data_IF_414087235232
#
_entry.id   IF_414087235232
#
_cell.length_a   1.000
_cell.length_b   1.000
_cell.length_c   1.000
_cell.angle_alpha   90.00
_cell.angle_beta   90.00
_cell.angle_gamma   90.00
#
_symmetry.space_group_name_H-M   'P 1'
#
loop_
_entity.id
_entity.type
_entity.pdbx_description
1 polymer ?
#
# COMPACT_ATOMS: atom_id res chain seq x y z
N UNK A 1 -33.37 0.42 -26.46
CA UNK A 1 -32.18 1.61 -25.84
C UNK A 1 -31.29 1.08 -27.23
N UNK A 2 -30.36 2.21 -27.55
CA UNK A 2 -29.18 1.81 -28.36
C UNK A 2 -27.99 0.97 -27.47
N UNK A 3 -28.20 -0.23 -28.04
CA UNK A 3 -27.02 -1.05 -27.20
C UNK A 3 -25.51 -0.48 -27.42
N UNK A 4 -24.99 -0.09 -26.06
CA UNK A 4 -23.51 -0.25 -26.26
C UNK A 4 -22.66 -1.10 -26.42
N UNK A 5 -22.00 -1.70 -27.57
CA UNK A 5 -21.30 -2.98 -28.03
C UNK A 5 -19.89 -2.99 -27.05
N UNK A 6 -20.13 -4.31 -26.35
CA UNK A 6 -19.04 -4.37 -25.56
C UNK A 6 -17.67 -4.99 -26.15
N UNK A 7 -16.50 -4.82 -25.42
CA UNK A 7 -14.92 -5.29 -26.06
C UNK A 7 -15.78 -6.91 -26.76
N UNK A 8 -15.27 -6.90 -28.40
CA UNK A 8 -15.33 -8.20 -28.24
C UNK A 8 -13.88 -9.06 -28.53
N UNK A 9 -12.78 -8.86 -28.70
CA UNK A 9 -11.47 -9.05 -28.38
C UNK A 9 -10.82 -8.54 -27.50
N UNK A 10 -9.99 -9.38 -26.74
CA UNK A 10 -9.18 -9.10 -26.19
C UNK A 10 -7.40 -9.94 -26.37
N UNK A 11 -6.67 -9.53 -26.59
CA UNK A 11 -5.61 -10.29 -27.45
C UNK A 11 -4.58 -9.60 -26.66
N UNK A 12 -3.89 -11.16 -26.09
CA UNK A 12 -2.46 -10.67 -25.49
C UNK A 12 -1.03 -11.15 -25.87
N UNK A 13 -0.34 -10.13 -26.44
CA UNK A 13 0.66 -9.80 -27.01
C UNK A 13 1.69 -10.44 -26.35
N UNK A 14 2.29 -11.93 -25.40
CA UNK A 14 3.47 -11.76 -24.55
C UNK A 14 5.12 -11.26 -25.04
N UNK A 15 5.76 -10.68 -24.48
CA UNK A 15 7.07 -11.10 -24.82
C UNK A 15 7.93 -12.04 -24.13
N UNK A 16 7.37 -12.14 -22.33
CA UNK A 16 7.60 -13.19 -21.31
C UNK A 16 6.21 -13.15 -20.77
N UNK A 17 6.41 -14.47 -19.70
CA UNK A 17 5.03 -14.18 -18.93
C UNK A 17 5.12 -12.97 -18.00
N UNK A 18 6.05 -12.56 -17.74
CA UNK A 18 6.11 -10.82 -16.65
C UNK A 18 6.23 -9.79 -17.39
N UNK A 19 5.60 -9.62 -18.99
CA UNK A 19 5.96 -8.23 -19.76
C UNK A 19 4.96 -8.57 -20.73
N UNK A 20 4.26 -8.16 -21.29
CA UNK A 20 3.23 -8.23 -22.52
C UNK A 20 2.39 -7.02 -22.80
N UNK A 21 1.77 -7.14 -23.40
CA UNK A 21 0.75 -6.03 -24.28
C UNK A 21 -0.84 -6.37 -24.43
N UNK A 22 -2.20 -6.26 -23.43
CA UNK A 22 -2.98 -6.43 -23.95
C UNK A 22 -3.53 -5.36 -24.73
N UNK A 23 -4.42 -5.86 -25.95
CA UNK A 23 -4.96 -5.49 -27.03
C UNK A 23 -6.35 -5.28 -26.79
N UNK A 24 -7.05 -4.72 -26.56
CA UNK A 24 -8.63 -4.48 -26.33
C UNK A 24 -9.14 -3.87 -27.14
N UNK A 25 -10.12 -4.10 -28.49
CA UNK A 25 -10.66 -4.11 -29.74
C UNK A 25 -12.02 -4.92 -30.10
N UNK A 26 -13.23 -3.97 -30.70
CA UNK A 26 -13.15 -2.88 -30.29
C UNK A 26 -14.01 -2.24 -29.21
N UNK A 27 -13.87 -1.22 -28.77
CA UNK A 27 -14.51 -0.38 -27.47
C UNK A 27 -15.08 0.84 -28.50
N UNK A 28 -16.50 1.25 -27.78
CA UNK A 28 -17.31 2.14 -28.40
C UNK A 28 -16.43 3.82 -27.93
N UNK A 29 -16.44 4.49 -28.89
CA UNK A 29 -15.65 5.68 -28.65
C UNK A 29 -16.03 6.19 -27.01
N UNK A 30 -14.74 6.61 -26.84
CA UNK A 30 -14.26 7.14 -25.34
C UNK A 30 -14.22 5.84 -23.96
N UNK A 31 -14.38 5.29 -24.57
CA UNK A 31 -14.51 3.68 -23.86
C UNK A 31 -13.14 3.09 -23.67
N UNK A 32 -12.22 3.68 -24.53
CA UNK A 32 -10.82 3.12 -24.13
C UNK A 32 -9.97 3.78 -23.14
N UNK A 33 -10.30 4.73 -22.69
CA UNK A 33 -9.62 6.25 -21.99
C UNK A 33 -9.97 5.55 -20.48
N UNK A 34 -12.31 5.06 -20.33
CA UNK A 34 -12.85 5.03 -19.29
C UNK A 34 -11.86 3.78 -18.61
N UNK A 35 -12.02 2.78 -19.77
CA UNK A 35 -11.80 1.45 -19.88
C UNK A 35 -10.05 1.12 -19.01
N UNK A 36 -9.51 1.76 -19.86
CA UNK A 36 -7.43 1.53 -19.65
C UNK A 36 -7.52 2.86 -18.36
N UNK A 37 -7.75 4.22 -18.29
CA UNK A 37 -7.99 4.23 -16.41
C UNK A 37 -8.16 3.64 -15.29
N UNK A 38 -9.01 2.88 -15.41
CA UNK A 38 -9.96 2.02 -14.50
C UNK A 38 -8.78 0.57 -14.32
N UNK A 39 -8.24 -0.17 -15.21
CA UNK A 39 -7.54 -0.85 -15.03
C UNK A 39 -6.26 -0.47 -14.75
N UNK A 40 -5.67 0.40 -15.36
CA UNK A 40 -4.02 0.91 -14.81
C UNK A 40 -4.19 1.48 -13.66
N UNK A 41 -5.61 1.49 -12.48
CA UNK A 41 -5.56 2.85 -11.66
C UNK A 41 -5.46 1.19 -10.39
N UNK A 42 -6.16 -0.01 -10.67
CA UNK A 42 -6.24 -0.73 -9.99
C UNK A 42 -5.10 -1.56 -9.74
N UNK A 43 -4.62 -1.85 -11.09
CA UNK A 43 -3.03 -2.66 -11.28
C UNK A 43 -1.65 -1.88 -10.79
N UNK A 44 -1.78 -0.42 -10.31
CA UNK A 44 -0.93 -0.26 -9.76
C UNK A 44 -1.16 -0.47 -8.18
N UNK A 45 -2.39 0.41 -7.81
CA UNK A 45 -2.27 0.83 -6.64
C UNK A 45 -3.25 -0.38 -4.98
N UNK A 46 -4.15 -1.58 -6.46
CA UNK A 46 -5.16 -2.55 -5.37
C UNK A 46 -4.80 -3.91 -5.77
N UNK A 47 -3.75 -4.13 -6.67
CA UNK A 47 -3.01 -5.68 -6.57
C UNK A 47 -2.80 -6.06 -5.07
N UNK A 48 -2.92 -7.12 -4.98
CA UNK A 48 -2.70 -7.52 -3.29
C UNK A 48 -1.22 -8.40 -3.87
N UNK A 49 -0.29 -8.29 -2.70
CA UNK A 49 1.41 -8.69 -2.82
C UNK A 49 1.31 -8.87 -1.32
N UNK A 50 3.02 -9.21 -1.68
CA UNK A 50 4.12 -9.42 -0.28
C UNK A 50 4.90 -8.82 -0.28
N UNK A 51 5.14 -7.93 0.93
CA UNK A 51 6.40 -7.49 0.88
C UNK A 51 7.17 -7.69 2.49
N UNK A 52 8.28 -7.61 2.48
CA UNK A 52 9.39 -7.41 4.00
C UNK A 52 9.67 -5.98 4.45
N UNK A 53 8.78 -6.35 5.73
CA UNK A 53 7.86 -5.27 6.98
C UNK A 53 8.71 -4.71 7.77
N UNK A 54 9.77 -5.54 8.42
CA UNK A 54 11.19 -5.31 8.90
C UNK A 54 12.42 -6.40 9.15
N UNK A 55 13.14 -5.95 9.24
CA UNK A 55 14.39 -6.23 9.56
C UNK A 55 15.14 -6.43 10.40
N UNK A 56 15.65 -7.65 11.38
CA UNK A 56 16.42 -7.71 12.54
C UNK A 56 17.96 -8.58 12.00
N UNK A 57 19.15 -7.73 11.94
CA UNK A 57 20.37 -8.46 11.88
C UNK A 57 21.19 -8.40 12.69
N UNK A 58 21.37 -9.84 13.19
CA UNK A 58 22.44 -9.30 14.24
C UNK A 58 24.15 -8.99 13.95
N UNK A 59 24.00 -8.39 15.55
CA UNK A 59 24.95 -7.11 15.96
C UNK A 59 24.51 -6.00 15.54
N UNK A 60 23.60 -5.81 14.73
CA UNK A 60 22.82 -4.17 14.38
C UNK A 60 21.95 -3.75 15.40
N UNK A 61 22.20 -2.30 16.17
CA UNK A 61 21.31 -2.00 17.05
C UNK A 61 20.53 -0.38 16.17
N UNK A 62 20.94 -0.12 15.19
CA UNK A 62 20.10 0.73 14.05
C UNK A 62 20.53 0.75 12.64
N UNK A 63 19.71 1.09 11.96
CA UNK A 63 19.65 1.38 10.52
C UNK A 63 21.45 2.07 10.12
N UNK A 64 22.04 2.99 10.65
CA UNK A 64 22.98 3.32 10.58
C UNK A 64 24.51 3.08 10.85
N UNK A 65 24.52 1.55 11.39
CA UNK A 65 25.53 0.74 11.29
C UNK A 65 26.26 0.21 10.17
N UNK A 66 27.37 -0.30 10.93
CA UNK A 66 28.12 -0.95 9.89
C UNK A 66 28.48 -2.40 10.55
N UNK A 67 28.44 -3.41 9.36
CA UNK A 67 28.85 -4.65 9.67
C UNK A 67 30.49 -5.16 9.51
N UNK A 68 31.03 -5.89 10.24
CA UNK A 68 32.52 -6.50 10.71
C UNK A 68 32.17 -7.38 9.16
N UNK A 69 33.67 -7.60 8.63
CA UNK A 69 33.53 -8.16 7.08
C UNK A 69 32.57 -8.34 6.67
N UNK A 70 31.42 -7.47 6.07
CA UNK A 70 30.07 -6.97 4.95
C UNK A 70 31.00 -5.73 4.28
N UNK A 71 30.94 -5.68 2.97
CA UNK A 71 31.18 -4.63 1.86
C UNK A 71 30.03 -3.53 2.18
N UNK A 72 28.33 -3.78 2.24
CA UNK A 72 27.56 -2.69 2.38
C UNK A 72 27.31 -2.48 3.30
N UNK A 73 26.49 -1.26 3.96
CA UNK A 73 26.16 -0.75 5.13
C UNK A 73 25.07 -1.31 5.35
N UNK A 74 24.40 -1.06 6.68
CA UNK A 74 23.18 -1.04 6.70
C UNK A 74 21.80 -1.26 6.21
N UNK A 75 21.96 0.36 5.55
CA UNK A 75 21.55 1.08 4.51
C UNK A 75 21.21 0.48 3.44
N UNK A 76 22.29 0.19 2.65
CA UNK A 76 22.36 -0.33 1.70
C UNK A 76 21.70 -2.10 1.64
N UNK A 77 21.86 -2.62 2.31
CA UNK A 77 21.23 -3.85 2.66
C UNK A 77 19.86 -3.71 2.70
N UNK A 78 19.60 -2.80 3.43
CA UNK A 78 17.79 -2.67 3.47
C UNK A 78 17.43 -1.70 1.98
N UNK A 79 18.34 -1.69 1.51
CA UNK A 79 17.71 -1.36 0.16
C UNK A 79 17.70 -2.18 -0.95
N UNK A 80 18.82 -3.07 -0.85
CA UNK A 80 18.31 -4.14 -1.45
C UNK A 80 17.63 -5.66 -1.23
N UNK A 81 16.99 -5.42 0.37
CA UNK A 81 15.99 -5.98 0.83
C UNK A 81 14.78 -5.94 0.00
N UNK A 82 14.50 -4.47 -0.20
CA UNK A 82 13.58 -3.70 -0.29
C UNK A 82 12.97 -4.39 -2.01
N UNK A 83 14.07 -4.22 -2.93
CA UNK A 83 13.89 -4.80 -4.04
C UNK A 83 13.56 -6.92 -4.28
N UNK A 84 13.87 -7.64 -2.98
CA UNK A 84 13.27 -8.88 -2.83
C UNK A 84 11.80 -8.66 -3.16
N UNK A 85 11.19 -9.62 -4.37
CA UNK A 85 10.23 -9.79 -4.53
C UNK A 85 9.58 -11.11 -4.17
N UNK A 86 8.67 -11.05 -3.22
CA UNK A 86 7.99 -12.70 -2.34
C UNK A 86 6.49 -12.50 -3.14
N UNK A 87 6.33 -13.85 -3.14
CA UNK A 87 4.67 -14.18 -3.11
C UNK A 87 4.34 -15.02 -1.96
N UNK A 88 3.23 -14.91 -1.63
CA UNK A 88 2.89 -15.97 -0.64
C UNK A 88 1.57 -16.54 -1.06
N UNK A 89 1.74 -17.98 -0.87
CA UNK A 89 0.47 -18.56 -1.02
C UNK A 89 -0.40 -18.77 0.22
N UNK A 90 -1.50 -19.49 0.05
CA UNK A 90 -2.73 -19.54 0.90
C UNK A 90 -3.21 -18.03 2.00
N UNK A 91 -3.87 -18.46 2.75
CA UNK A 91 -4.35 -18.03 3.89
C UNK A 91 -3.15 -17.69 4.92
N UNK A 92 -2.23 -16.24 5.41
CA UNK A 92 -1.88 -16.24 6.96
C UNK A 92 -3.22 -16.44 7.90
N UNK A 93 -2.36 -16.68 9.11
CA UNK A 93 -2.80 -16.40 9.97
C UNK A 93 -2.09 -15.23 10.74
N UNK A 94 -3.59 -14.22 11.03
CA UNK A 94 -3.21 -12.45 11.50
C UNK A 94 -2.77 -12.73 13.12
N UNK A 95 -2.30 -13.82 13.81
CA UNK A 95 -1.52 -14.04 14.53
C UNK A 95 -0.45 -14.44 14.45
N UNK A 96 0.06 -14.61 13.79
CA UNK A 96 1.31 -15.27 13.28
C UNK A 96 2.45 -14.59 12.34
N UNK A 97 3.11 -13.81 12.59
CA UNK A 97 4.10 -12.91 11.69
C UNK A 97 5.21 -14.26 10.99
N UNK A 98 4.60 -13.67 9.41
CA UNK A 98 6.10 -14.90 8.89
C UNK A 98 7.47 -14.44 8.56
N UNK A 99 8.23 -15.22 8.97
CA UNK A 99 9.41 -14.71 9.36
C UNK A 99 10.34 -15.72 8.19
N UNK A 100 11.23 -15.03 7.56
CA UNK A 100 12.00 -15.68 6.90
C UNK A 100 13.65 -15.29 7.11
N UNK A 101 14.36 -16.21 7.06
CA UNK A 101 15.64 -16.20 8.01
C UNK A 101 17.18 -16.37 6.76
N UNK A 102 17.98 -15.59 6.91
CA UNK A 102 19.09 -15.98 6.19
C UNK A 102 20.12 -16.54 7.44
N UNK A 103 21.59 -16.94 6.94
CA UNK A 103 22.24 -17.61 7.85
C UNK A 103 23.55 -18.33 7.00
N UNK A 104 24.58 -17.22 7.03
CA UNK A 104 25.61 -17.56 5.85
C UNK A 104 26.83 -17.41 6.81
N UNK A 105 27.71 -18.28 6.28
CA UNK A 105 29.55 -17.93 6.98
C UNK A 105 30.60 -18.16 5.90
N UNK A 106 31.73 -17.22 5.83
CA UNK A 106 32.15 -17.08 5.24
C UNK A 106 32.71 -16.28 4.39
N UNK A 107 33.71 -16.33 3.09
CA UNK A 107 33.47 -15.40 1.68
C UNK A 107 32.70 -15.59 1.07
N UNK A 108 31.89 -14.79 0.17
CA UNK A 108 31.19 -14.71 -0.59
C UNK A 108 30.07 -13.72 -0.96
N UNK A 109 29.16 -13.89 -1.48
CA UNK A 109 28.19 -13.04 -2.11
C UNK A 109 26.66 -13.80 -1.21
N UNK A 110 25.97 -12.84 -0.87
CA UNK A 110 24.72 -13.06 -0.42
C UNK A 110 23.69 -12.72 -0.79
N UNK A 111 22.78 -14.05 -1.21
CA UNK A 111 21.64 -13.36 -2.54
C UNK A 111 20.24 -13.84 -1.79
N UNK A 112 19.24 -13.43 -2.52
CA UNK A 112 17.79 -14.08 -1.96
C UNK A 112 17.63 -15.46 -1.99
N UNK A 113 18.49 -16.20 -2.61
CA UNK A 113 18.52 -17.45 -3.45
C UNK A 113 18.65 -17.90 -1.56
N UNK A 114 19.58 -17.34 -0.93
CA UNK A 114 20.01 -18.07 1.00
C UNK A 114 18.90 -17.55 1.63
N UNK A 115 17.81 -17.19 1.63
CA UNK A 115 16.87 -17.28 2.63
C UNK A 115 16.23 -18.93 2.52
N UNK A 116 15.67 -19.32 3.64
CA UNK A 116 15.28 -20.27 4.74
C UNK A 116 13.87 -19.72 4.33
N UNK A 117 12.78 -20.07 3.32
CA UNK A 117 11.68 -19.59 3.69
C UNK A 117 10.93 -20.95 3.49
N UNK A 118 9.52 -20.58 4.47
CA UNK A 118 8.63 -21.42 4.73
C UNK A 118 7.65 -22.00 3.61
N UNK A 119 7.30 -22.78 3.63
CA UNK A 119 6.45 -23.72 2.07
C UNK A 119 5.25 -22.43 1.79
N UNK A 120 4.98 -21.66 2.21
CA UNK A 120 3.89 -20.51 1.55
C UNK A 120 4.39 -19.71 1.40
N UNK A 121 6.41 -19.53 1.32
CA UNK A 121 6.61 -18.25 0.95
C UNK A 121 7.30 -18.72 -0.78
N UNK A 122 7.29 -17.47 -1.79
CA UNK A 122 7.71 -17.83 -2.88
C UNK A 122 8.65 -17.08 -3.25
N UNK A 123 10.07 -17.10 -4.01
CA UNK A 123 10.78 -15.63 -3.74
C UNK A 123 10.86 -15.72 -5.50
N UNK A 124 10.74 -14.55 -5.90
CA UNK A 124 10.45 -14.28 -7.49
C UNK A 124 11.71 -13.62 -8.63
N UNK A 125 13.01 -13.45 -7.48
CA UNK A 125 13.82 -13.08 -7.91
C UNK A 125 15.18 -13.60 -6.84
N UNK A 126 15.53 -14.86 -7.39
CA UNK A 126 16.52 -15.12 -6.43
C UNK A 126 17.87 -14.67 -6.49
N UNK A 127 17.91 -14.41 -7.42
CA UNK A 127 19.33 -13.54 -7.96
C UNK A 127 19.61 -12.36 -7.76
N UNK A 128 18.58 -11.99 -6.67
CA UNK A 128 18.43 -10.39 -6.17
C UNK A 128 19.86 -10.49 -4.87
N UNK A 129 21.10 -9.38 -5.24
CA UNK A 129 21.67 -9.38 -4.12
C UNK A 129 21.39 -8.44 -2.76
N UNK A 130 22.17 -8.92 -1.83
CA UNK A 130 21.48 -8.61 -0.84
C UNK A 130 23.06 -7.65 -0.22
N UNK A 131 24.25 -8.86 -0.08
CA UNK A 131 25.33 -8.07 0.63
C UNK A 131 26.55 -9.38 0.36
N UNK A 132 27.31 -8.56 0.67
CA UNK A 132 29.01 -9.19 0.02
C UNK A 132 30.02 -9.43 1.50
N UNK A 133 30.19 -10.68 1.55
CA UNK A 133 31.04 -10.96 2.94
C UNK A 133 32.82 -11.27 2.26
N UNK A 134 33.03 -10.64 2.87
CA UNK A 134 34.19 -10.01 2.58
C UNK A 134 35.68 -10.83 3.14
N UNK A 135 35.51 -11.71 3.91
CA UNK A 135 36.39 -12.75 4.86
C UNK A 135 35.76 -13.94 5.37
N UNK A 136 36.80 -14.49 5.64
CA UNK A 136 36.18 -16.47 5.74
C UNK A 136 35.75 -16.32 7.03
N UNK A 137 36.20 -15.36 8.09
CA UNK A 137 35.35 -15.40 9.22
C UNK A 137 34.21 -14.51 9.35
N UNK A 138 33.96 -13.93 8.65
CA UNK A 138 32.23 -13.15 8.39
C UNK A 138 31.25 -14.30 8.56
N UNK A 139 30.05 -13.46 9.51
CA UNK A 139 29.16 -14.28 9.88
C UNK A 139 28.39 -13.13 9.60
N UNK A 140 27.27 -13.83 8.68
CA UNK A 140 25.65 -13.06 8.07
C UNK A 140 24.52 -14.06 9.13
N UNK A 141 23.52 -13.23 9.63
CA UNK A 141 22.25 -13.59 10.04
C UNK A 141 21.06 -12.42 10.01
N UNK A 142 20.30 -12.87 9.50
CA UNK A 142 19.52 -11.77 9.44
C UNK A 142 18.25 -12.61 9.20
N UNK A 143 17.41 -12.02 10.36
CA UNK A 143 15.95 -12.37 10.28
C UNK A 143 14.72 -11.44 9.50
N UNK A 144 13.59 -11.69 8.75
CA UNK A 144 12.47 -10.41 7.66
C UNK A 144 11.50 -10.92 8.12
N UNK A 145 10.33 -9.99 8.24
CA UNK A 145 9.07 -10.24 8.71
C UNK A 145 8.54 -9.32 7.31
N UNK A 146 8.00 -10.96 6.73
CA UNK A 146 6.89 -10.46 5.75
C UNK A 146 5.45 -10.63 5.70
N UNK A 147 4.86 -9.74 5.36
CA UNK A 147 3.95 -9.61 5.13
C UNK A 147 3.17 -9.56 3.96
N UNK A 148 1.09 -9.55 3.77
CA UNK A 148 0.41 -9.19 2.75
C UNK A 148 0.27 -8.33 2.69
N UNK A 149 -0.10 -7.40 1.33
CA UNK A 149 -0.45 -6.13 1.72
C UNK A 149 -0.98 -5.43 0.38
N UNK A 150 -1.53 -4.12 0.24
CA UNK A 150 -1.98 -3.57 -1.28
C UNK A 150 -1.33 -2.49 -1.37
N UNK A 151 -0.09 -2.15 -2.52
CA UNK A 151 0.47 -0.99 -3.02
C UNK A 151 1.41 -0.72 -1.74
N UNK A 152 1.62 0.79 -1.41
CA UNK A 152 2.69 0.98 -0.94
C UNK A 152 2.45 1.66 0.38
N UNK A 153 2.76 0.76 1.72
CA UNK A 153 2.84 1.60 2.83
C UNK A 153 4.14 1.84 3.63
N UNK A 154 4.09 3.01 3.50
CA UNK A 154 5.79 3.59 4.37
C UNK A 154 5.61 3.12 5.62
N UNK A 155 7.23 3.48 6.49
CA UNK A 155 7.08 3.13 7.49
C UNK A 155 6.27 3.70 8.83
N UNK A 156 6.56 5.30 8.54
CA UNK A 156 5.54 5.89 9.44
C UNK A 156 4.12 6.29 9.69
N UNK A 157 3.47 5.57 8.20
CA UNK A 157 1.80 5.13 8.18
C UNK A 157 1.83 4.14 8.99
N UNK A 158 2.87 2.91 9.38
CA UNK A 158 2.10 1.86 10.28
C UNK A 158 1.74 1.82 11.79
N UNK A 159 0.31 1.75 11.50
CA UNK A 159 -0.06 2.16 13.36
C UNK A 159 0.42 0.79 14.43
N UNK A 160 0.83 1.44 15.21
CA UNK A 160 0.84 0.82 16.68
C UNK A 160 1.56 -0.57 16.79
N UNK A 161 2.82 -0.67 15.49
CA UNK A 161 3.44 -1.82 15.62
C UNK A 161 4.95 -1.21 16.44
N UNK A 162 4.90 -1.69 17.84
CA UNK A 162 6.29 -2.02 18.80
C UNK A 162 6.87 -2.71 18.31
N UNK A 163 7.93 -2.40 17.12
CA UNK A 163 8.62 -3.53 16.55
C UNK A 163 9.55 -4.09 18.12
N UNK A 164 10.07 -5.45 18.08
CA UNK A 164 10.81 -5.39 19.14
C UNK A 164 12.65 -4.86 18.53
N UNK A 165 13.14 -4.69 20.18
CA UNK A 165 14.24 -4.11 20.34
C UNK A 165 15.19 -4.86 19.00
N UNK A 166 15.85 -4.19 18.12
CA UNK A 166 16.66 -4.85 17.00
C UNK A 166 16.19 -5.05 15.62
N UNK A 167 14.50 -4.74 15.46
CA UNK A 167 13.95 -4.81 14.24
C UNK A 167 14.56 -3.11 14.00
N UNK A 168 14.94 -3.23 12.75
CA UNK A 168 14.39 -2.11 11.39
C UNK A 168 13.47 -2.04 10.72
N UNK A 169 12.66 -1.19 10.62
CA UNK A 169 11.34 -1.06 9.66
C UNK A 169 11.74 -0.47 8.32
N UNK A 170 11.01 -1.39 7.65
CA UNK A 170 11.54 -0.92 5.76
C UNK A 170 9.76 -0.98 5.58
N UNK A 171 9.67 0.21 4.48
CA UNK A 171 8.82 0.44 3.92
C UNK A 171 8.85 -0.83 2.53
N UNK A 172 6.86 -1.01 2.85
CA UNK A 172 6.38 -2.40 2.36
C UNK A 172 6.26 -1.47 0.64
N UNK A 173 6.61 -2.32 -0.05
CA UNK A 173 5.86 -2.53 -1.48
C UNK A 173 5.59 -3.56 -1.93
N UNK A 174 4.45 -3.58 -1.76
CA UNK A 174 3.25 -4.89 -1.82
C UNK A 174 2.90 -4.90 -3.21
N UNK A 175 2.68 -3.94 -3.91
CA UNK A 175 2.86 -4.18 -5.25
C UNK A 175 3.20 -4.72 -5.91
N UNK A 176 3.01 -5.99 -6.65
CA UNK A 176 3.60 -6.66 -7.91
C UNK A 176 3.87 -6.29 -9.14
N UNK A 177 3.40 -4.95 -9.13
CA UNK A 177 3.45 -4.45 -10.39
C UNK A 177 4.66 -3.05 -10.63
N UNK A 178 5.29 -3.42 -11.93
CA UNK A 178 6.77 -2.48 -12.08
C UNK A 178 6.18 -1.82 -13.20
N UNK A 179 5.32 -1.56 -13.93
CA UNK A 179 5.19 -0.86 -15.23
C UNK A 179 4.18 -1.06 -15.89
N UNK A 180 3.00 0.16 -15.51
CA UNK A 180 1.89 0.34 -16.84
C UNK A 180 1.49 1.37 -17.27
N UNK A 181 1.97 1.50 -18.72
CA UNK A 181 1.26 2.25 -19.87
C UNK A 181 0.13 1.49 -20.72
N UNK A 182 -0.68 3.09 -20.94
CA UNK A 182 -1.81 3.09 -21.90
C UNK A 182 -1.98 3.84 -23.05
N UNK A 183 -2.31 3.36 -24.59
CA UNK A 183 -2.46 3.40 -25.25
C UNK A 183 -3.95 3.63 -26.19
N UNK A 184 -4.83 4.98 -26.35
CA UNK A 184 -5.83 4.52 -27.22
C UNK A 184 -5.85 4.95 -28.65
N UNK A 185 -5.98 3.92 -29.57
CA UNK A 185 -6.26 4.27 -30.99
C UNK A 185 -7.02 4.46 -31.72
N UNK A 186 -7.80 5.24 -32.79
CA UNK A 186 -9.12 4.31 -33.36
C UNK A 186 -9.07 3.51 -34.53
N UNK A 187 -10.24 2.60 -34.26
CA UNK A 187 -10.57 1.61 -35.31
C UNK A 187 -11.75 2.10 -36.24
N UNK A 188 -11.87 1.78 -37.13
CA UNK A 188 -13.10 1.48 -38.06
C UNK A 188 -13.62 -0.03 -37.55
N UNK A 189 -14.76 -0.01 -37.75
CA UNK A 189 -16.05 -0.96 -37.52
C UNK A 189 -17.58 -0.81 -38.50
N UNK A 190 -17.20 -1.08 -39.03
CA UNK A 190 -18.32 -1.49 -40.51
C UNK A 190 -18.31 0.85 -40.98
N UNK A 191 -19.16 1.38 -40.85
CA UNK A 191 -19.06 1.96 -41.18
C UNK A 191 -18.64 3.65 -40.58
N UNK A 192 -18.09 3.65 -39.49
CA UNK A 192 -17.54 4.10 -38.01
C UNK A 192 -16.48 4.58 -38.22
N UNK A 193 -15.34 5.12 -37.87
CA UNK A 193 -14.21 5.22 -37.64
C UNK A 193 -13.49 5.77 -36.45
N UNK A 194 -14.66 5.98 -36.02
CA UNK A 194 -14.08 6.48 -33.98
C UNK A 194 -13.91 5.64 -33.00
N UNK A 195 -14.06 4.19 -33.20
CA UNK A 195 -13.97 3.54 -32.44
C UNK A 195 -12.50 3.38 -31.79
N UNK A 196 -12.70 3.00 -30.40
CA UNK A 196 -11.72 2.95 -29.55
C UNK A 196 -10.92 1.43 -29.64
N UNK A 197 -9.66 1.75 -29.92
CA UNK A 197 -8.51 0.09 -29.44
C UNK A 197 -7.63 0.56 -28.45
N UNK A 198 -7.78 -0.09 -26.99
CA UNK A 198 -7.31 -0.07 -26.25
C UNK A 198 -5.95 -0.85 -26.15
N UNK A 199 -5.00 -0.14 -25.80
CA UNK A 199 -3.42 -0.96 -25.89
C UNK A 199 -2.67 -0.97 -24.16
N UNK A 200 -2.37 -2.22 -23.89
CA UNK A 200 -2.22 -1.56 -21.89
C UNK A 200 -0.83 -2.61 -22.42
N UNK A 201 0.51 -2.11 -22.07
CA UNK A 201 1.77 -2.52 -21.91
C UNK A 201 1.65 -2.94 -20.18
N UNK A 202 1.91 -4.39 -19.92
CA UNK A 202 2.36 -4.41 -18.47
C UNK A 202 3.28 -5.16 -18.03
N UNK A 203 4.04 -4.93 -17.30
CA UNK A 203 5.21 -5.26 -16.32
C UNK A 203 4.69 -5.73 -15.19
N UNK A 204 5.61 -6.66 -14.67
CA UNK A 204 5.17 -7.42 -13.02
C UNK A 204 6.48 -7.78 -12.85
N UNK A 205 6.66 -7.83 -11.46
CA UNK A 205 7.77 -8.14 -11.04
C UNK A 205 7.96 -9.75 -10.70
N UNK A 206 7.61 -10.49 -11.36
CA UNK A 206 7.53 -12.03 -11.36
C UNK A 206 6.70 -12.84 -9.92
N UNK A 207 6.82 -11.98 -9.15
CA UNK A 207 5.27 -12.77 -8.03
C UNK A 207 3.98 -13.07 -8.92
N UNK A 208 3.71 -12.76 -9.85
CA UNK A 208 2.52 -12.59 -10.67
C UNK A 208 2.73 -12.69 -12.71
N UNK A 209 1.56 -13.36 -12.95
CA UNK A 209 2.14 -13.34 -14.42
C UNK A 209 1.24 -12.09 -14.56
N UNK A 210 1.30 -11.69 -16.01
CA UNK A 210 0.49 -10.63 -16.44
C UNK A 210 -0.77 -10.66 -17.09
N UNK A 211 -0.97 -12.15 -17.56
CA UNK A 211 -2.79 -12.46 -17.54
C UNK A 211 -3.41 -13.16 -16.20
N UNK A 212 -2.75 -13.28 -15.27
CA UNK A 212 -2.88 -13.45 -13.66
C UNK A 212 -3.49 -12.21 -13.56
N UNK A 213 -2.45 -11.17 -13.42
CA UNK A 213 -2.73 -9.69 -13.02
C UNK A 213 -4.02 -9.11 -13.46
N UNK A 214 -4.03 -9.09 -14.85
CA UNK A 214 -4.63 -8.75 -15.32
C UNK A 214 -6.46 -8.86 -15.30
N UNK A 215 -6.73 -10.53 -15.15
CA UNK A 215 -7.69 -10.72 -14.35
C UNK A 215 -8.34 -10.47 -13.02
N UNK A 216 -7.05 -10.69 -12.23
CA UNK A 216 -7.33 -10.43 -10.64
C UNK A 216 -8.67 -8.54 -10.78
N UNK A 217 -7.62 -7.72 -11.96
CA UNK A 217 -7.92 -6.23 -12.10
C UNK A 217 -9.22 -6.78 -12.35
N UNK A 218 -9.16 -7.56 -13.39
CA UNK A 218 -11.46 -7.24 -13.57
C UNK A 218 -12.03 -7.55 -12.84
N UNK A 219 -11.85 -8.43 -11.79
CA UNK A 219 -12.81 -9.42 -10.88
C UNK A 219 -12.57 -7.42 -9.92
N UNK A 220 -11.88 -7.06 -9.14
CA UNK A 220 -11.68 -6.03 -8.56
C UNK A 220 -12.02 -5.16 -9.12
N UNK A 221 -12.36 -4.29 -10.39
CA UNK A 221 -13.50 -3.61 -10.66
C UNK A 221 -14.94 -4.24 -10.93
N UNK A 222 -15.33 -5.15 -11.28
CA UNK A 222 -16.50 -5.86 -11.33
C UNK A 222 -16.81 -5.87 -9.87
N UNK A 223 -16.45 -6.50 -8.74
CA UNK A 223 -16.50 -6.27 -7.78
C UNK A 223 -16.84 -4.78 -6.98
N UNK A 224 -15.96 -3.85 -7.41
CA UNK A 224 -16.33 -2.31 -7.11
C UNK A 224 -18.05 -1.89 -7.77
N UNK A 225 -17.68 -2.21 -9.23
CA UNK A 225 -19.35 -1.75 -9.72
C UNK A 225 -20.62 -2.53 -9.52
N UNK A 226 -20.25 -4.07 -9.11
CA UNK A 226 -21.70 -4.39 -8.71
C UNK A 226 -21.92 -4.05 -7.34
N UNK A 227 -20.64 -3.53 -6.03
CA UNK A 227 -21.40 -3.34 -5.13
C UNK A 227 -22.16 -1.48 -5.08
N UNK A 228 -22.17 -0.89 -6.08
CA UNK A 228 -22.46 0.33 -6.92
C UNK A 228 -24.51 -0.28 -7.06
N UNK A 229 -24.13 -1.29 -7.76
CA UNK A 229 -25.40 -1.67 -8.54
C UNK A 229 -26.86 -2.21 -7.36
N UNK A 230 -26.12 -2.70 -6.73
CA UNK A 230 -27.14 -3.20 -4.96
C UNK A 230 -27.64 -1.95 -4.19
N UNK A 231 -27.78 -1.09 -4.80
CA UNK A 231 -28.24 0.70 -3.82
C UNK A 231 -29.63 -0.05 -3.77
N UNK A 232 -30.65 -0.70 -3.84
CA UNK A 232 -32.21 -0.93 -4.03
C UNK A 232 -32.11 -2.44 -2.57
N UNK A 233 -31.48 -1.81 -1.22
CA UNK A 233 -32.46 -2.82 -0.06
C UNK A 233 -31.88 -2.04 1.31
N UNK A 234 -31.25 -1.18 1.41
CA UNK A 234 -30.99 -0.56 2.57
C UNK A 234 -32.16 0.54 2.62
N UNK A 235 -32.94 -0.03 2.80
CA UNK A 235 -34.27 0.86 3.36
C UNK A 235 -35.04 0.29 4.56
N UNK A 236 -34.53 0.15 6.04
CA UNK A 236 -35.01 0.37 6.90
C UNK A 236 -34.19 0.03 8.05
N UNK A 237 -33.23 -0.85 8.04
CA UNK A 237 -32.21 -0.91 9.30
C UNK A 237 -31.92 0.34 10.40
N UNK A 238 -31.77 1.70 9.43
CA UNK A 238 -31.04 2.66 10.14
C UNK A 238 -32.43 3.38 11.10
N UNK A 239 -33.46 3.20 10.54
CA UNK A 239 -34.57 3.89 11.48
C UNK A 239 -35.01 3.50 12.72
N UNK A 240 -34.73 1.76 12.71
CA UNK A 240 -35.13 1.50 14.10
C UNK A 240 -33.71 1.98 15.14
N UNK A 241 -32.66 2.35 14.99
CA UNK A 241 -31.62 2.51 15.71
C UNK A 241 -31.39 4.01 16.16
N UNK A 242 -31.93 4.91 15.55
CA UNK A 242 -32.20 5.97 15.92
C UNK A 242 -32.89 6.36 16.71
N UNK A 243 -33.97 5.51 16.61
CA UNK A 243 -35.61 5.67 17.82
C UNK A 243 -35.04 4.99 18.99
N UNK A 244 -34.26 3.96 18.90
CA UNK A 244 -33.76 3.22 20.08
C UNK A 244 -32.96 4.06 20.79
N UNK A 245 -31.99 4.79 20.29
CA UNK A 245 -30.91 5.83 20.95
C UNK A 245 -31.28 6.72 21.93
N UNK A 246 -32.77 7.38 20.94
CA UNK A 246 -33.43 8.86 21.34
C UNK A 246 -34.11 8.54 22.90
N UNK A 247 -34.45 6.85 22.52
CA UNK A 247 -35.77 6.64 24.28
C UNK A 247 -35.31 6.22 25.36
N UNK A 248 -33.49 5.77 24.93
CA UNK A 248 -33.27 5.45 26.67
C UNK A 248 -32.21 7.01 26.75
N UNK A 249 -31.99 7.87 26.23
CA UNK A 249 -31.70 8.85 27.09
C UNK A 249 -32.81 9.99 27.89
N UNK A 250 -34.05 9.67 27.61
CA UNK A 250 -35.34 10.61 28.31
C UNK A 250 -35.42 9.56 29.25
N UNK A 251 -35.10 8.28 30.06
CA UNK A 251 -35.77 7.58 31.52
C UNK A 251 -35.07 7.73 32.08
N UNK A 252 -33.85 8.64 32.36
CA UNK A 252 -33.09 7.79 33.58
C UNK A 252 -32.66 9.78 34.03
N UNK A 253 -33.49 10.65 34.22
CA UNK A 253 -33.68 11.83 35.33
C UNK A 253 -35.09 12.30 35.84
N UNK A 254 -34.72 11.22 36.80
CA UNK A 254 -36.04 11.96 37.96
C UNK A 254 -35.36 12.49 39.51
N UNK A 255 -35.15 13.17 40.08
CA UNK A 255 -34.67 14.47 40.14
C UNK A 255 -34.07 14.02 42.25
N UNK A 256 -33.27 14.62 42.80
CA UNK A 256 -32.62 14.69 43.47
C UNK A 256 -32.06 16.29 43.98
N UNK A 257 -32.75 16.77 45.17
CA UNK A 257 -33.18 18.11 45.32
C UNK A 257 -32.42 18.72 46.06
N UNK A 258 -31.16 19.66 46.52
CA UNK A 258 -31.41 20.60 47.36
C UNK A 258 -30.12 20.41 48.53
N UNK A 259 -29.18 21.06 48.41
CA UNK A 259 -28.38 21.94 49.51
C UNK A 259 -27.27 22.89 48.68
N UNK A 260 -27.02 23.98 49.18
CA UNK A 260 -27.54 25.06 49.48
C UNK A 260 -26.55 26.44 49.37
N UNK A 261 -26.83 27.78 48.81
CA UNK A 261 -26.85 28.67 48.26
C UNK A 261 -25.81 29.91 49.31
N UNK A 262 -24.51 30.61 48.51
CA UNK A 262 -24.60 32.18 49.03
C UNK A 262 -23.50 32.59 47.59
N UNK A 263 -24.27 34.12 47.67
CA UNK A 263 -23.36 34.90 45.78
C UNK A 263 -22.10 35.23 46.26
N UNK A 264 -21.35 35.45 44.90
CA UNK A 264 -21.15 36.46 44.64
C UNK A 264 -20.61 37.12 43.01
N UNK A 265 -21.08 38.40 42.43
CA UNK A 265 -20.64 39.14 41.35
C UNK A 265 -19.61 39.04 40.65
N UNK A 266 -19.48 38.83 39.22
CA UNK A 266 -18.35 38.89 38.70
C UNK A 266 -17.92 40.37 38.23
N UNK A 267 -16.55 40.66 38.76
CA UNK A 267 -16.06 42.47 38.41
C UNK A 267 -15.28 42.22 36.89
N UNK A 268 -15.36 42.90 36.11
CA UNK A 268 -15.44 43.93 35.18
C UNK A 268 -13.73 44.00 35.25
N UNK A 269 -13.05 43.18 33.80
CA UNK A 269 -11.40 43.65 33.36
C UNK A 269 -11.16 44.94 32.97
N UNK A 270 -10.75 45.78 33.01
CA UNK A 270 -10.58 47.19 32.66
C UNK A 270 -8.73 47.01 32.20
N UNK A 271 -8.49 47.61 30.95
CA UNK A 271 -7.13 47.02 30.65
C UNK A 271 -6.53 48.91 31.06
N UNK A 272 -5.01 48.76 31.59
CA UNK A 272 -4.42 49.69 32.35
C UNK A 272 -3.50 50.49 30.81
N UNK A 273 -3.85 51.61 30.98
CA UNK A 273 -2.93 52.67 30.20
C UNK A 273 -2.15 53.32 31.14
N UNK A 274 -0.50 53.30 31.04
CA UNK A 274 0.64 54.07 31.51
C UNK A 274 0.93 54.95 30.58
N UNK A 275 1.41 56.01 31.15
CA UNK A 275 1.93 57.55 30.88
C UNK A 275 3.27 57.63 29.71
N UNK A 276 3.31 58.51 29.01
CA UNK A 276 4.58 59.48 28.52
C UNK A 276 6.14 59.00 29.62
N UNK A 277 6.50 59.24 28.81
CA UNK A 277 8.00 60.21 28.34
C UNK A 277 8.56 60.07 26.87
N UNK A 278 9.06 61.55 26.26
CA UNK A 278 9.70 61.79 25.23
C UNK A 278 11.53 61.15 24.99
N UNK A 279 11.70 61.82 23.71
CA UNK A 279 12.59 62.77 23.71
C UNK A 279 12.41 63.69 22.85
N UNK A 280 12.94 65.05 22.57
CA UNK A 280 13.43 66.22 22.40
C UNK A 280 14.30 66.00 20.62
N UNK A 281 13.81 66.50 19.79
CA UNK A 281 14.47 67.31 18.70
C UNK A 281 15.92 67.13 17.81
N UNK A 282 16.45 66.78 16.87
CA UNK A 282 17.57 67.77 16.07
C UNK A 282 17.08 66.72 14.63
N UNK A 283 17.28 67.26 13.56
CA UNK A 283 17.63 68.37 12.90
C UNK A 283 17.73 68.75 11.27
N UNK A 284 17.46 69.43 10.41
CA UNK A 284 17.51 69.49 9.44
C UNK A 284 16.34 68.92 8.35
#
# INVERSE_FOLDING_TARGET
MQHIPVAKMIKFESVNDFKGKFIIEPLYPGYGLTVGNGLRRVLLSSMPGAAIVSVKIAGVDHEFSTLDYVKEDVVDITLNIKQVNLSIQGELDPTEPLVIKISKTGEGKVTAKDFKVPTQVKIANPEQHIATLTDKAAKFEMECVVEKGIGYLPTENRPGEKLEIGHIAVDAIFTPINHVSMETEHVRVGEMTNWDRLILSLETNGAVTCEQAFNLTIDILVEQFSALAKKEEVKEEVKEKEVALSQEAQKNTEPVSKSKASEEKPRKRGRPSLRQDGPKKEDK
#
